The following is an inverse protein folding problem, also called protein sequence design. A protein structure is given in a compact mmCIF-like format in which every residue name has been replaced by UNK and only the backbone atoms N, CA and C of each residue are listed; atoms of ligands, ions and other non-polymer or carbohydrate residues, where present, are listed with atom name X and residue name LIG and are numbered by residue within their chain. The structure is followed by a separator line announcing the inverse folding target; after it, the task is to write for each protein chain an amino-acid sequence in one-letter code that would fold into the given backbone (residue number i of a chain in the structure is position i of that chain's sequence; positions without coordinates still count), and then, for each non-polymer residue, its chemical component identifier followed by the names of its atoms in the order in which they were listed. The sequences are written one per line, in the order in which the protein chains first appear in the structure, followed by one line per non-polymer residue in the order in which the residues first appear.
data_IF_444889077742
#
_entry.id   IF_444889077742
#
_cell.length_a   1.000
_cell.length_b   1.000
_cell.length_c   1.000
_cell.angle_alpha   90.00
_cell.angle_beta   90.00
_cell.angle_gamma   90.00
#
_symmetry.space_group_name_H-M   'P 1'
#
loop_
_entity.id
_entity.type
_entity.pdbx_description
1 polymer ?
#
# COMPACT_ATOMS: atom_id res chain seq x y z
N UNK A 1 -4.54 -3.20 1.67
CA UNK A 1 -4.00 -2.13 1.54
C UNK A 1 -3.72 -1.43 0.17
N UNK A 2 -2.62 -2.06 -0.54
CA UNK A 2 -2.49 -1.84 -2.28
C UNK A 2 -3.34 -1.66 -3.34
N UNK A 3 -4.59 -2.34 -3.36
CA UNK A 3 -5.75 -2.66 -4.24
C UNK A 3 -6.65 -1.33 -3.66
N UNK A 4 -6.61 -1.13 -2.30
CA UNK A 4 -7.47 -0.03 -2.00
C UNK A 4 -6.95 1.26 -2.62
N UNK A 5 -5.78 1.40 -2.11
CA UNK A 5 -5.12 2.78 -2.54
C UNK A 5 -5.11 2.64 -4.58
N UNK A 6 -5.35 2.20 -4.98
CA UNK A 6 -5.53 2.07 -6.23
C UNK A 6 -6.45 2.02 -6.80
N UNK A 7 -7.62 1.69 -6.61
CA UNK A 7 -9.46 2.22 -6.40
C UNK A 7 -9.36 3.70 -6.26
N UNK A 8 -8.49 3.92 -5.62
CA UNK A 8 -8.62 5.45 -5.39
C UNK A 8 -8.63 6.46 -6.94
N UNK A 9 -7.87 5.95 -8.21
CA UNK A 9 -7.79 6.72 -8.80
C UNK A 9 -8.87 6.70 -10.39
N UNK A 10 -9.57 5.86 -10.22
CA UNK A 10 -10.78 4.83 -10.76
C UNK A 10 -11.84 5.37 -10.35
N UNK A 11 -11.91 6.34 -9.19
CA UNK A 11 -13.27 6.51 -8.38
C UNK A 11 -14.36 6.69 -8.83
N UNK A 12 -13.83 7.86 -10.03
CA UNK A 12 -14.87 8.65 -10.95
C UNK A 12 -15.53 7.50 -11.81
N UNK A 13 -14.29 7.25 -12.70
CA UNK A 13 -14.60 6.16 -14.07
C UNK A 13 -15.59 4.68 -13.32
N UNK A 14 -15.30 4.19 -12.05
CA UNK A 14 -16.01 3.27 -11.10
C UNK A 14 -17.28 3.74 -11.06
N UNK A 15 -17.58 5.57 -11.30
CA UNK A 15 -18.99 5.00 -10.60
C UNK A 15 -19.74 5.35 -11.45
N UNK A 16 -19.43 6.20 -12.48
CA UNK A 16 -19.88 6.33 -13.66
C UNK A 16 -20.12 4.58 -14.54
N UNK A 17 -19.12 3.90 -14.68
CA UNK A 17 -19.35 2.63 -15.19
C UNK A 17 -20.18 1.61 -14.15
N UNK A 18 -20.44 2.43 -12.79
CA UNK A 18 -21.83 1.42 -12.14
C UNK A 18 -20.86 0.59 -11.09
N UNK A 19 -19.32 0.73 -11.18
CA UNK A 19 -18.07 -0.22 -10.54
C UNK A 19 -18.79 0.10 -9.14
N UNK A 20 -19.00 -1.12 -8.59
CA UNK A 20 -18.54 -1.07 -7.15
C UNK A 20 -16.97 -1.41 -6.54
N UNK A 21 -16.03 -0.15 -5.93
CA UNK A 21 -15.28 -0.43 -4.93
C UNK A 21 -15.00 0.21 -3.70
N UNK A 22 -14.32 -0.02 -3.48
CA UNK A 22 -13.83 0.72 -2.07
C UNK A 22 -13.92 1.99 -1.69
N UNK A 23 -13.22 2.63 -2.87
CA UNK A 23 -13.51 4.18 -3.37
C UNK A 23 -14.88 4.52 -3.76
N UNK A 24 -15.35 3.72 -4.86
CA UNK A 24 -16.74 4.39 -4.81
C UNK A 24 -18.18 4.57 -3.64
N UNK A 25 -17.76 3.74 -2.84
CA UNK A 25 -18.50 3.14 -1.86
C UNK A 25 -18.19 4.17 -0.23
N UNK A 26 -16.95 4.40 0.00
CA UNK A 26 -16.63 5.38 0.94
C UNK A 26 -15.98 6.71 0.75
N UNK A 27 -15.73 6.76 -0.76
CA UNK A 27 -14.75 8.16 -0.80
C UNK A 27 -12.81 7.87 -1.20
N UNK A 28 -12.75 8.78 -1.82
CA UNK A 28 -11.14 8.58 -2.32
C UNK A 28 -10.57 9.30 -1.05
N UNK A 29 -10.97 9.78 -0.24
CA UNK A 29 -9.91 9.86 0.96
C UNK A 29 -9.98 9.32 2.31
N UNK A 30 -11.48 8.62 2.23
CA UNK A 30 -11.73 7.67 3.43
C UNK A 30 -10.51 6.36 2.95
N UNK A 31 -10.29 5.72 1.73
CA UNK A 31 -9.58 4.98 1.17
C UNK A 31 -8.55 5.18 1.50
N UNK A 32 -7.86 6.52 1.18
CA UNK A 32 -5.77 6.38 1.41
C UNK A 32 -6.15 6.63 2.71
N UNK A 33 -6.68 6.90 3.70
CA UNK A 33 -6.56 7.16 5.25
C UNK A 33 -6.75 5.64 5.36
N UNK A 34 -7.19 4.38 5.18
CA UNK A 34 -7.75 3.57 5.14
C UNK A 34 -6.56 2.43 4.76
N UNK A 35 -5.84 3.13 3.87
CA UNK A 35 -4.44 2.48 3.24
C UNK A 35 -3.43 2.77 4.15
N UNK A 36 -3.33 4.24 4.10
CA UNK A 36 -2.17 4.43 5.45
C UNK A 36 -2.21 3.72 6.67
N UNK A 37 -3.35 3.59 7.19
CA UNK A 37 -3.33 2.49 8.35
C UNK A 37 -3.20 1.19 8.40
N UNK A 38 -3.47 0.14 7.21
CA UNK A 38 -3.33 -0.75 7.06
C UNK A 38 -1.75 -0.91 6.48
N UNK A 39 -1.27 -0.16 6.15
CA UNK A 39 0.10 0.24 6.01
C UNK A 39 1.33 0.01 7.29
N UNK A 40 1.05 1.23 8.15
CA UNK A 40 0.96 1.26 9.57
C UNK A 40 1.29 -0.32 10.07
N UNK A 41 0.04 -0.54 10.64
CA UNK A 41 -0.42 -1.68 11.14
C UNK A 41 0.10 -2.99 10.61
N UNK A 42 0.61 -3.58 8.98
CA UNK A 42 1.58 -4.43 8.71
C UNK A 42 2.60 -4.51 9.33
N UNK A 43 3.27 -3.02 9.04
CA UNK A 43 4.74 -2.56 9.53
C UNK A 43 4.85 -3.25 11.00
N UNK A 44 3.98 -2.68 11.96
CA UNK A 44 3.73 -3.08 13.64
C UNK A 44 4.09 -4.29 13.44
N UNK A 45 2.81 -5.06 13.01
CA UNK A 45 2.89 -6.68 13.33
C UNK A 45 4.34 -7.13 12.57
N UNK A 46 4.92 -6.89 11.77
CA UNK A 46 5.97 -7.70 11.45
C UNK A 46 7.50 -7.59 12.84
N UNK A 47 6.85 -6.31 13.41
CA UNK A 47 7.85 -5.99 14.88
C UNK A 47 7.74 -7.65 15.22
N UNK A 48 6.91 -8.09 15.21
CA UNK A 48 6.73 -9.50 16.35
C UNK A 48 6.83 -10.68 15.81
N UNK A 49 7.38 -10.86 14.15
CA UNK A 49 8.08 -11.64 14.21
C UNK A 49 9.58 -11.97 14.53
N UNK A 50 10.16 -13.64 14.40
CA UNK A 50 11.09 -14.43 14.32
C UNK A 50 12.21 -13.43 13.35
N UNK A 51 13.76 -13.67 14.42
CA UNK A 51 14.56 -12.86 13.93
C UNK A 51 15.00 -13.91 12.07
N UNK A 52 15.28 -13.14 11.01
CA UNK A 52 15.40 -11.42 10.50
C UNK A 52 14.00 -10.83 10.47
N UNK A 53 13.24 -11.31 10.22
CA UNK A 53 11.59 -11.26 10.12
C UNK A 53 11.25 -9.67 10.59
N UNK A 54 11.79 -9.20 11.34
CA UNK A 54 11.59 -7.80 11.88
C UNK A 54 12.19 -6.90 10.97
N UNK A 55 12.93 -7.16 10.14
CA UNK A 55 13.65 -6.12 9.05
C UNK A 55 12.41 -5.76 8.15
N UNK A 56 11.44 -6.92 7.92
CA UNK A 56 10.63 -6.98 6.83
C UNK A 56 9.39 -5.27 7.38
N UNK A 57 9.17 -4.84 8.79
CA UNK A 57 9.01 -3.54 8.97
C UNK A 57 9.04 -2.52 8.34
N UNK A 58 10.53 -2.56 7.42
CA UNK A 58 11.34 -1.33 7.46
C UNK A 58 10.67 -1.28 6.19
N UNK A 59 10.42 -2.15 4.59
CA UNK A 59 9.61 -1.88 3.64
C UNK A 59 7.82 -1.44 3.73
N UNK A 60 7.58 -1.09 4.56
CA UNK A 60 6.28 -0.70 4.80
C UNK A 60 6.42 0.74 4.72
N UNK A 61 7.59 1.96 5.35
CA UNK A 61 8.13 2.83 4.93
C UNK A 61 7.62 3.43 3.50
N UNK A 62 8.21 3.12 2.66
CA UNK A 62 7.93 3.32 0.93
C UNK A 62 6.36 3.90 0.84
N UNK A 63 5.73 2.62 1.54
CA UNK A 63 4.56 2.40 0.60
C UNK A 63 3.40 3.72 1.39
N UNK A 64 4.21 3.85 2.93
CA UNK A 64 3.63 5.29 3.53
C UNK A 64 3.70 6.49 2.69
N UNK A 65 4.98 6.67 2.55
CA UNK A 65 5.86 7.90 1.97
C UNK A 65 5.46 7.95 0.47
N UNK A 66 4.93 7.29 -0.24
CA UNK A 66 4.15 7.59 -1.89
C UNK A 66 2.69 7.82 -1.32
N UNK A 67 2.07 7.27 -0.59
CA UNK A 67 0.39 7.28 0.14
C UNK A 67 0.20 9.06 0.54
N UNK A 68 1.26 9.01 1.20
CA UNK A 68 0.71 10.26 2.55
C UNK A 68 0.41 11.71 1.42
N UNK A 69 1.26 11.59 0.46
CA UNK A 69 0.92 12.77 -0.02
C UNK A 69 -0.49 12.66 -0.66
N UNK A 70 -1.31 11.80 -0.44
CA UNK A 70 -3.11 11.64 -1.28
C UNK A 70 -3.82 12.02 0.11
N UNK A 71 -3.05 12.13 1.18
CA UNK A 71 -4.22 11.87 2.62
C UNK A 71 -5.68 13.02 2.61
N UNK A 72 -5.22 13.78 1.86
CA UNK A 72 -6.58 14.98 1.86
C UNK A 72 -6.96 15.19 0.17
N UNK A 73 -6.55 14.29 -0.35
CA UNK A 73 -7.33 13.64 -1.27
C UNK A 73 -8.91 13.85 -1.79
N UNK A 74 -9.38 14.74 -3.00
CA UNK A 74 -10.81 14.54 -3.19
C UNK A 74 -11.33 13.99 -4.35
N UNK A 75 -12.62 13.20 -4.39
CA UNK A 75 -12.73 12.49 -5.18
C UNK A 75 -12.50 13.05 -6.83
N UNK A 76 -12.83 14.36 -6.59
CA UNK A 76 -12.68 15.31 -8.31
C UNK A 76 -11.36 15.31 -8.69
N UNK A 77 -10.29 14.80 -7.65
CA UNK A 77 -8.72 15.05 -7.92
C UNK A 77 -8.23 14.12 -7.88
N UNK A 78 -9.22 12.54 -8.17
CA UNK A 78 -8.84 11.18 -7.84
C UNK A 78 -7.44 10.96 -8.89
N UNK A 79 -7.61 11.08 -10.43
CA UNK A 79 -6.25 11.16 -11.47
C UNK A 79 -4.83 11.79 -10.37
N UNK A 80 -5.07 12.50 -9.94
CA UNK A 80 -3.72 12.67 -9.68
C UNK A 80 -3.37 11.78 -8.31
N UNK A 81 -3.79 10.48 -7.90
CA UNK A 81 -3.36 9.59 -7.34
C UNK A 81 -2.76 8.30 -8.53
N UNK A 82 -3.07 8.41 -9.60
CA UNK A 82 -2.24 7.58 -10.68
C UNK A 82 -0.71 7.94 -10.64
N UNK A 83 -0.06 8.60 -10.19
CA UNK A 83 1.39 9.41 -9.70
C UNK A 83 1.60 8.11 -9.03
N UNK A 84 0.93 8.17 -7.83
CA UNK A 84 0.82 7.22 -6.64
C UNK A 84 1.20 6.35 -6.95
N UNK A 85 0.04 5.27 -7.88
CA UNK A 85 -0.20 4.54 -8.16
C UNK A 85 1.73 3.80 -9.10
N UNK A 86 1.64 4.72 -9.70
CA UNK A 86 3.25 4.49 -10.62
C UNK A 86 4.07 3.80 -9.60
N UNK A 87 4.74 5.12 -9.10
CA UNK A 87 5.48 4.86 -7.70
C UNK A 87 5.06 3.69 -7.04
N UNK A 88 3.96 3.14 -6.50
CA UNK A 88 3.52 2.00 -5.63
C UNK A 88 3.96 0.82 -6.45
N UNK A 89 3.58 0.21 -7.93
CA UNK A 89 4.01 -0.54 -8.61
C UNK A 89 5.70 -1.04 -8.07
N UNK A 90 6.59 -0.13 -8.64
CA UNK A 90 7.91 -0.08 -8.61
C UNK A 90 8.74 -0.20 -7.05
N UNK A 91 7.73 0.19 -6.61
CA UNK A 91 7.44 -0.14 -4.81
C UNK A 91 7.38 -1.57 -4.26
N UNK A 92 6.72 -2.21 -5.12
CA UNK A 92 5.95 -3.56 -4.45
C UNK A 92 6.94 -4.11 -5.23
N UNK A 93 7.68 -4.31 -6.82
CA UNK A 93 8.62 -5.29 -6.76
C UNK A 93 9.42 -5.02 -6.17
N UNK A 94 10.05 -4.10 -5.13
CA UNK A 94 11.52 -4.28 -4.64
C UNK A 94 11.42 -4.10 -3.20
N UNK A 95 9.88 -4.19 -2.95
CA UNK A 95 9.65 -4.95 -1.90
C UNK A 95 9.23 -6.35 -1.54
N UNK A 96 8.95 -6.69 -2.46
CA UNK A 96 8.96 -8.38 -3.10
C UNK A 96 10.44 -8.97 -2.59
N UNK A 97 11.43 -8.31 -3.53
CA UNK A 97 12.55 -8.63 -3.48
C UNK A 97 13.21 -8.65 -2.14
N UNK A 98 13.33 -7.83 -1.21
CA UNK A 98 13.78 -7.55 -0.13
C UNK A 98 13.30 -8.59 0.91
N UNK A 99 11.54 -9.20 0.88
CA UNK A 99 11.31 -10.11 1.72
C UNK A 99 11.99 -11.41 1.22
N UNK A 100 11.76 -11.79 0.08
CA UNK A 100 12.33 -13.08 -0.01
C UNK A 100 14.01 -12.76 0.25
N UNK A 101 14.92 -11.93 0.07
CA UNK A 101 16.07 -12.29 0.66
C UNK A 101 16.29 -12.24 2.12
N UNK A 102 15.16 -11.71 3.03
CA UNK A 102 15.22 -11.85 3.74
C UNK A 102 14.54 -13.32 4.79
N UNK A 103 13.50 -13.83 3.80
CA UNK A 103 13.09 -15.46 3.56
C UNK A 103 14.04 -16.52 3.71
N UNK A 104 15.19 -16.21 2.29
CA UNK A 104 16.52 -17.41 2.19
C UNK A 104 17.19 -16.84 3.67
N UNK A 105 17.29 -16.04 3.63
CA UNK A 105 18.21 -15.88 5.05
C UNK A 105 17.82 -16.24 6.74
N UNK A 106 16.59 -15.91 6.57
CA UNK A 106 15.49 -16.90 7.52
C UNK A 106 16.44 -18.32 7.51
N UNK A 107 15.60 -18.60 6.18
CA UNK A 107 16.05 -20.54 5.87
C UNK A 107 17.74 -20.77 6.16
N UNK A 108 18.50 -20.03 6.19
CA UNK A 108 20.01 -20.55 6.24
C UNK A 108 20.14 -20.57 7.52
N UNK A 109 19.26 -19.38 8.23
CA UNK A 109 19.43 -19.52 10.01
C UNK A 109 19.00 -20.94 10.51
N UNK A 110 17.81 -20.99 9.92
CA UNK A 110 16.81 -22.29 10.52
C UNK A 110 17.24 -23.60 10.19
N UNK A 111 17.75 -24.04 9.09
CA UNK A 111 17.87 -25.11 8.47
C UNK A 111 19.05 -25.74 8.73
#
# INVERSE_FOLDING_TARGET
ASHAFGAVQDVVADREAGISSIATARGARWTVWFALVCYALSGLVMLGTAWPGPLAAIAAIPYLVAVWPYRSIRDADAERATIGWRRFLWINQFAGFVVTLLLIWWWILTA
#
